data_IF_495621726095
#
_entry.id   IF_495621726095
#
_cell.length_a   1.000
_cell.length_b   1.000
_cell.length_c   1.000
_cell.angle_alpha   90.00
_cell.angle_beta   90.00
_cell.angle_gamma   90.00
#
_symmetry.space_group_name_H-M   'P 1'
#
loop_
_entity.id
_entity.type
_entity.pdbx_description
1 polymer ?
#
# COMPACT_ATOMS: atom_id res chain seq x y z
N UNK A 1 -9.18 -2.97 5.34
CA UNK A 1 -8.66 -2.06 5.89
C UNK A 1 -7.32 -1.40 5.15
N UNK A 2 -7.47 -0.66 4.49
CA UNK A 2 -6.16 0.07 3.67
C UNK A 2 -5.01 0.63 4.32
N UNK A 3 -4.88 0.10 5.35
CA UNK A 3 -3.57 1.04 7.13
C UNK A 3 -3.54 2.22 6.53
N UNK A 4 -4.05 3.02 5.99
CA UNK A 4 -4.34 4.37 6.03
C UNK A 4 -4.78 5.15 7.49
N UNK A 5 -4.08 6.02 7.91
CA UNK A 5 -4.64 6.57 9.52
C UNK A 5 -4.44 8.49 9.05
N UNK A 6 -5.60 8.78 9.18
CA UNK A 6 -5.35 10.41 9.55
C UNK A 6 -5.00 10.56 10.88
N UNK A 7 -4.58 11.66 10.80
CA UNK A 7 -4.39 11.73 12.88
C UNK A 7 -4.33 13.65 12.54
N UNK A 8 -5.30 14.28 13.65
CA UNK A 8 -5.55 15.33 13.36
C UNK A 8 -5.78 15.99 14.62
N UNK A 9 -5.44 17.20 15.07
CA UNK A 9 -5.34 17.73 15.99
C UNK A 9 -6.90 17.92 16.94
N UNK A 10 -7.20 17.82 17.77
CA UNK A 10 -8.92 17.76 18.53
C UNK A 10 -8.70 19.21 19.39
N UNK A 11 -7.48 19.95 19.52
CA UNK A 11 -7.22 21.00 20.68
C UNK A 11 -7.08 22.47 19.71
N UNK A 12 -8.40 22.94 19.68
CA UNK A 12 -8.29 23.89 18.99
C UNK A 12 -8.31 25.67 19.40
N UNK A 13 -8.15 25.54 21.07
CA UNK A 13 -8.80 27.03 21.67
C UNK A 13 -7.36 27.45 22.59
N UNK A 14 -6.82 27.92 22.85
CA UNK A 14 -5.67 28.11 23.95
C UNK A 14 -4.20 27.79 24.05
N UNK A 15 -3.85 27.14 22.40
CA UNK A 15 -2.79 26.76 21.92
C UNK A 15 -2.85 27.55 20.77
N UNK A 16 -1.35 27.96 20.83
CA UNK A 16 -1.08 28.75 19.20
C UNK A 16 -0.80 27.67 17.89
N UNK A 17 -1.06 27.93 16.91
CA UNK A 17 -0.54 26.88 15.60
C UNK A 17 0.71 26.54 15.45
N UNK A 18 1.79 27.68 15.75
CA UNK A 18 2.92 27.07 15.72
C UNK A 18 3.07 25.65 16.95
N UNK A 19 2.37 25.94 18.17
CA UNK A 19 2.85 25.23 18.84
C UNK A 19 1.96 23.46 18.52
N UNK A 20 0.80 24.15 18.26
CA UNK A 20 0.21 22.44 17.27
C UNK A 20 0.81 21.40 17.01
N UNK A 21 1.81 22.47 15.55
CA UNK A 21 2.40 22.40 14.53
C UNK A 21 3.68 21.48 15.71
N UNK A 22 4.60 22.05 16.01
CA UNK A 22 5.83 21.45 16.65
C UNK A 22 5.33 20.41 17.77
N UNK A 23 4.08 20.01 18.15
CA UNK A 23 3.63 19.03 19.35
C UNK A 23 3.81 17.57 18.21
N UNK A 24 2.93 17.95 17.01
CA UNK A 24 2.63 16.59 16.03
C UNK A 24 4.26 16.62 15.28
N UNK A 25 4.91 17.33 15.17
CA UNK A 25 6.10 17.35 14.25
C UNK A 25 7.47 16.67 15.58
N UNK A 26 7.69 16.64 16.72
CA UNK A 26 8.34 16.60 17.84
C UNK A 26 7.83 15.96 18.45
N UNK A 27 6.72 15.46 18.73
CA UNK A 27 6.16 14.21 19.49
C UNK A 27 5.27 13.29 18.86
N UNK A 28 3.92 13.79 18.31
CA UNK A 28 3.51 12.82 18.13
C UNK A 28 3.93 12.12 17.01
N UNK A 29 3.94 12.57 16.06
CA UNK A 29 4.51 11.63 14.67
C UNK A 29 6.08 10.65 15.46
N UNK A 30 7.04 11.06 15.91
CA UNK A 30 7.75 10.04 16.41
C UNK A 30 7.64 9.29 16.70
N UNK A 31 6.67 9.12 17.96
CA UNK A 31 6.47 8.14 18.95
C UNK A 31 5.43 7.01 18.18
N UNK A 32 4.85 7.55 17.12
CA UNK A 32 3.93 7.07 16.51
C UNK A 32 4.78 5.89 15.37
N UNK A 33 5.96 6.66 14.76
CA UNK A 33 6.81 6.16 13.80
C UNK A 33 7.82 5.07 14.32
N UNK A 34 8.26 5.49 15.90
CA UNK A 34 8.82 4.45 16.68
C UNK A 34 8.11 3.13 17.02
N UNK A 35 6.65 3.29 17.26
CA UNK A 35 5.53 2.02 17.19
C UNK A 35 5.91 1.48 16.13
N UNK A 36 5.38 2.14 15.14
CA UNK A 36 5.46 1.01 13.92
C UNK A 36 6.70 0.40 13.62
N UNK A 37 7.90 1.08 13.66
CA UNK A 37 8.66 0.24 13.34
C UNK A 37 9.33 -0.55 14.26
N UNK A 38 9.39 -0.42 15.38
CA UNK A 38 9.12 -1.94 16.44
C UNK A 38 8.43 -2.82 15.90
N UNK A 39 7.54 -2.70 16.04
CA UNK A 39 6.31 -3.35 15.29
C UNK A 39 6.51 -4.19 13.86
N UNK A 40 6.97 -3.64 13.31
CA UNK A 40 7.92 -4.21 11.73
C UNK A 40 9.20 -4.72 12.11
N UNK A 41 9.86 -4.74 13.28
CA UNK A 41 11.11 -5.43 13.52
C UNK A 41 10.67 -6.65 14.41
N UNK A 42 9.70 -6.52 15.15
CA UNK A 42 9.12 -7.56 15.63
C UNK A 42 8.44 -8.91 14.84
N UNK A 43 7.93 -8.46 13.74
CA UNK A 43 7.37 -9.16 12.54
C UNK A 43 8.44 -9.79 11.68
N UNK A 44 9.02 -8.75 11.48
CA UNK A 44 10.34 -9.76 10.66
C UNK A 44 11.40 -10.36 11.30
N UNK A 45 11.50 -10.39 12.62
CA UNK A 45 12.38 -11.07 13.33
C UNK A 45 11.77 -12.16 14.03
N UNK A 46 10.86 -12.46 14.66
CA UNK A 46 9.79 -13.30 14.84
C UNK A 46 8.58 -14.56 13.82
N UNK A 47 8.59 -13.80 13.33
CA UNK A 47 7.25 -14.05 12.42
C UNK A 47 7.54 -13.95 10.90
N UNK A 48 8.74 -14.19 10.62
CA UNK A 48 9.21 -13.88 9.17
C UNK A 48 8.16 -14.79 8.43
N UNK A 49 8.38 -15.89 8.77
CA UNK A 49 7.08 -17.06 7.57
C UNK A 49 5.95 -16.71 7.69
N UNK A 50 4.99 -15.76 8.56
CA UNK A 50 3.91 -14.97 8.47
C UNK A 50 3.60 -13.89 7.85
N UNK A 51 5.05 -12.92 7.67
CA UNK A 51 5.19 -11.99 6.97
C UNK A 51 5.20 -12.48 5.58
N UNK A 52 5.85 -13.15 5.28
CA UNK A 52 5.97 -13.93 3.79
C UNK A 52 5.02 -14.51 3.04
N UNK A 53 4.12 -15.60 4.07
CA UNK A 53 2.71 -15.63 3.45
C UNK A 53 2.05 -14.93 2.95
N UNK A 54 2.07 -13.86 3.69
CA UNK A 54 1.17 -12.42 4.03
C UNK A 54 1.11 -11.92 2.60
N UNK A 55 2.39 -11.47 1.84
CA UNK A 55 3.09 -10.99 0.89
C UNK A 55 2.74 -11.57 -0.37
N UNK A 56 3.38 -13.33 -0.06
CA UNK A 56 2.43 -14.23 -1.56
C UNK A 56 1.53 -14.03 -1.37
N UNK A 57 0.31 -14.16 -0.92
CA UNK A 57 -0.80 -14.25 -1.10
C UNK A 57 -1.36 -13.25 -1.55
N UNK A 58 -0.92 -11.88 -1.09
CA UNK A 58 -1.39 -10.36 -1.76
C UNK A 58 -1.41 -10.58 -2.88
N UNK A 59 0.18 -10.97 -3.38
CA UNK A 59 0.84 -11.16 -4.89
C UNK A 59 0.15 -11.69 -5.84
N UNK A 60 -0.33 -13.20 -5.24
CA UNK A 60 -1.19 -14.15 -6.05
C UNK A 60 -2.29 -13.67 -6.89
N UNK A 61 -3.21 -13.53 -5.06
CA UNK A 61 -4.69 -12.60 -5.39
C UNK A 61 -4.41 -11.38 -6.23
N UNK A 62 -3.98 -10.71 -6.50
CA UNK A 62 -3.89 -9.11 -6.99
C UNK A 62 -3.58 -9.33 -8.23
N UNK A 63 -2.83 -10.41 -8.97
CA UNK A 63 -1.86 -11.05 -10.27
C UNK A 63 -3.85 -11.86 -10.64
N UNK A 64 -4.25 -12.37 -10.20
CA UNK A 64 -5.05 -13.75 -11.09
C UNK A 64 -6.57 -13.31 -10.49
N UNK A 65 -6.80 -12.63 -9.44
CA UNK A 65 -8.27 -12.43 -9.25
C UNK A 65 -8.97 -11.15 -10.68
N UNK A 66 -10.25 -11.94 -10.72
CA UNK A 66 -11.24 -11.05 -11.89
C UNK A 66 -12.15 -10.18 -10.91
N UNK A 67 -12.53 -10.68 -10.01
CA UNK A 67 -13.81 -9.77 -9.14
C UNK A 67 -12.76 -9.14 -7.30
N UNK A 68 -12.10 -7.96 -7.45
CA UNK A 68 -11.58 -7.60 -6.28
C UNK A 68 -12.37 -6.47 -5.72
N UNK A 69 -13.55 -6.63 -4.42
CA UNK A 69 -14.07 -5.64 -3.86
C UNK A 69 -13.04 -4.39 -3.40
N UNK A 70 -13.70 -3.39 -2.97
CA UNK A 70 -12.72 -1.94 -2.64
C UNK A 70 -11.94 -2.47 -1.50
N UNK A 71 -13.08 -2.92 -0.31
CA UNK A 71 -12.23 -3.41 0.93
C UNK A 71 -10.86 -4.32 0.67
N UNK A 72 -11.09 -5.26 -0.07
CA UNK A 72 -10.01 -6.38 -0.82
C UNK A 72 -8.86 -5.67 -1.11
N UNK A 73 -9.53 -5.09 -2.84
CA UNK A 73 -7.71 -4.42 -2.74
C UNK A 73 -7.31 -3.80 -1.86
N UNK A 74 -7.65 -2.55 -0.96
CA UNK A 74 -6.69 -1.87 0.03
C UNK A 74 -6.33 -2.84 0.31
N UNK A 75 -6.87 -4.22 0.96
CA UNK A 75 -6.34 -4.62 2.32
C UNK A 75 -4.99 -5.38 1.71
N UNK A 76 -4.70 -5.65 0.36
CA UNK A 76 -3.62 -6.67 -0.60
C UNK A 76 -2.59 -5.67 -0.85
N UNK A 77 -3.01 -4.69 -1.33
CA UNK A 77 -2.54 -3.73 -1.42
C UNK A 77 -1.45 -3.02 -0.94
N UNK A 78 -2.48 -2.95 0.61
CA UNK A 78 -1.11 -2.70 1.89
C UNK A 78 -0.04 -4.22 2.12
N UNK A 79 -0.60 -5.04 1.96
CA UNK A 79 0.28 -6.27 2.24
C UNK A 79 1.90 -5.79 1.25
N UNK A 80 1.61 -5.75 0.24
CA UNK A 80 2.45 -5.13 -1.25
C UNK A 80 3.45 -4.08 -1.09
N UNK A 81 2.48 -2.99 0.05
CA UNK A 81 3.17 -2.18 0.18
C UNK A 81 3.96 -2.06 1.80
N UNK A 82 3.67 -3.35 2.33
CA UNK A 82 4.24 -3.41 3.44
C UNK A 82 5.70 -3.95 3.16
N UNK A 83 5.49 -4.90 1.84
CA UNK A 83 6.74 -5.89 1.44
C UNK A 83 7.58 -4.80 1.11
N UNK A 84 7.61 -4.11 0.17
CA UNK A 84 8.36 -2.94 -0.24
C UNK A 84 8.87 -2.05 0.73
N UNK A 85 8.45 -1.79 2.01
CA UNK A 85 8.84 -0.82 2.74
C UNK A 85 9.76 -1.77 3.48
N UNK A 86 9.40 -2.74 3.91
CA UNK A 86 10.36 -3.93 4.83
C UNK A 86 11.95 -3.74 4.08
N UNK A 87 11.52 -3.97 2.73
CA UNK A 87 12.90 -3.84 2.02
C UNK A 87 13.86 -2.78 1.79
N UNK A 88 12.80 -1.55 1.31
CA UNK A 88 13.85 -0.32 1.16
C UNK A 88 14.43 0.10 2.65
N UNK A 89 13.19 0.15 3.56
CA UNK A 89 14.04 0.73 4.98
C UNK A 89 14.69 -0.25 6.14
N UNK A 90 14.44 -1.36 6.03
CA UNK A 90 15.26 -2.46 7.43
C UNK A 90 15.41 -3.33 6.25
N UNK A 91 15.93 -3.40 5.30
CA UNK A 91 17.03 -4.29 4.78
C UNK A 91 16.21 -5.78 4.28
N UNK A 92 15.04 -5.98 4.76
CA UNK A 92 14.60 -7.30 4.69
C UNK A 92 14.29 -8.05 3.44
N UNK A 93 14.74 -9.13 3.81
CA UNK A 93 14.93 -10.07 2.66
C UNK A 93 13.80 -11.76 2.81
N UNK A 94 12.72 -11.81 1.85
CA UNK A 94 12.15 -13.12 2.05
C UNK A 94 11.55 -13.42 0.82
N UNK A 95 11.44 -14.46 0.60
CA UNK A 95 11.11 -15.04 -0.68
C UNK A 95 10.15 -14.57 -1.92
N UNK A 96 9.19 -14.16 -0.86
CA UNK A 96 8.09 -13.65 -1.33
C UNK A 96 8.53 -12.07 -1.78
N UNK A 97 9.32 -11.41 -0.86
CA UNK A 97 9.75 -9.94 -0.92
C UNK A 97 10.53 -9.79 -2.22
N UNK A 98 11.77 -10.70 -1.94
CA UNK A 98 12.37 -10.91 -3.23
C UNK A 98 11.76 -11.33 -4.06
N UNK A 99 10.59 -11.88 -4.76
CA UNK A 99 10.03 -12.27 -5.79
C UNK A 99 9.27 -10.65 -6.45
N UNK A 100 8.44 -10.17 -5.44
CA UNK A 100 8.64 -8.79 -5.32
C UNK A 100 9.33 -7.83 -5.95
N UNK A 101 10.07 -8.13 -5.35
CA UNK A 101 11.36 -6.62 -6.06
C UNK A 101 11.99 -7.13 -7.61
N UNK A 102 12.14 -8.68 -7.94
CA UNK A 102 12.13 -8.88 -9.03
C UNK A 102 10.84 -8.55 -9.97
N UNK A 103 10.24 -8.81 -9.84
CA UNK A 103 8.96 -7.80 -10.72
C UNK A 103 8.65 -7.01 -11.19
N UNK A 104 9.58 -5.79 -9.89
CA UNK A 104 9.88 -4.56 -10.26
C UNK A 104 10.78 -4.45 -11.23
N UNK A 105 11.75 -5.11 -11.39
CA UNK A 105 12.79 -4.96 -12.29
C UNK A 105 12.71 -5.11 -13.13
N UNK A 106 11.96 -6.33 -14.02
CA UNK A 106 11.88 -6.94 -15.01
C UNK A 106 10.99 -6.32 -16.11
N UNK A 107 10.74 -4.81 -15.90
CA UNK A 107 10.32 -3.76 -17.28
C UNK A 107 11.68 -3.55 -18.13
N UNK A 108 12.03 -4.57 -18.31
CA UNK A 108 12.94 -3.79 -19.60
C UNK A 108 12.56 -2.77 -20.26
N UNK A 109 13.02 -1.65 -20.39
CA UNK A 109 13.89 -0.76 -21.53
C UNK A 109 14.87 0.34 -20.69
N UNK A 110 15.81 0.56 -21.07
CA UNK A 110 17.07 1.52 -20.42
C UNK A 110 16.80 2.70 -20.62
N UNK A 111 15.39 3.17 -21.01
CA UNK A 111 14.59 4.83 -20.44
C UNK A 111 13.35 4.86 -20.29
N UNK A 112 13.01 3.68 -19.47
CA UNK A 112 11.66 3.84 -18.66
C UNK A 112 12.04 3.32 -17.55
N UNK A 113 12.09 3.83 -16.12
CA UNK A 113 12.39 3.64 -14.58
C UNK A 113 10.92 3.76 -14.55
N UNK A 114 10.08 2.51 -14.70
CA UNK A 114 8.61 2.39 -14.09
C UNK A 114 8.46 0.97 -13.52
N UNK A 115 8.85 0.91 -12.77
CA UNK A 115 8.90 -0.89 -11.48
C UNK A 115 7.84 -0.69 -10.60
N UNK A 116 7.04 -1.34 -10.33
CA UNK A 116 6.70 -1.32 -9.34
C UNK A 116 7.43 -0.59 -7.94
N UNK A 117 7.22 0.69 -7.66
CA UNK A 117 7.53 1.56 -6.23
C UNK A 117 6.36 1.62 -5.65
N UNK A 118 6.82 2.29 -4.49
CA UNK A 118 5.55 2.52 -3.00
C UNK A 118 4.45 3.56 -3.88
N UNK A 119 5.09 4.29 -4.76
CA UNK A 119 4.33 5.46 -5.86
C UNK A 119 3.32 4.83 -6.25
N UNK A 120 3.85 3.46 -7.27
CA UNK A 120 2.80 2.59 -7.99
C UNK A 120 1.89 2.06 -6.97
N UNK A 121 1.85 1.25 -6.01
CA UNK A 121 1.11 0.87 -4.90
C UNK A 121 0.21 2.01 -4.56
N UNK A 122 0.38 2.97 -4.43
CA UNK A 122 0.02 4.56 -3.65
C UNK A 122 -1.21 5.02 -5.21
N UNK A 123 -0.79 5.07 -6.02
CA UNK A 123 -1.58 4.95 -6.95
C UNK A 123 -2.79 3.95 -7.78
N UNK A 124 -2.28 2.89 -7.23
CA UNK A 124 -3.38 1.71 -7.73
C UNK A 124 -4.17 2.16 -6.23
N UNK A 125 -4.12 2.46 -5.09
CA UNK A 125 -5.19 2.67 -4.07
C UNK A 125 -5.83 4.05 -4.59
N UNK A 126 -5.61 4.90 -5.07
CA UNK A 126 -6.56 6.50 -5.26
C UNK A 126 -7.14 5.35 -6.63
N UNK A 127 -6.25 4.94 -7.80
CA UNK A 127 -7.09 4.98 -9.30
C UNK A 127 -8.41 3.63 -8.71
N UNK A 128 -8.43 2.86 -7.88
CA UNK A 128 -8.95 1.62 -7.44
C UNK A 128 -10.28 1.96 -6.62
N UNK A 129 -10.12 3.44 -6.14
CA UNK A 129 -11.37 3.36 -5.55
C UNK A 129 -12.64 3.84 -5.79
N UNK A 130 -14.05 3.49 -5.46
CA UNK A 130 -15.10 3.16 -5.97
C UNK A 130 -15.64 4.79 -6.63
N UNK A 131 -15.61 5.80 -5.95
CA UNK A 131 -15.53 7.12 -6.50
C UNK A 131 -14.94 7.16 -8.00
N UNK A 132 -13.62 7.10 -7.65
CA UNK A 132 -12.27 7.20 -8.98
C UNK A 132 -12.86 6.45 -10.25
N UNK A 133 -13.27 5.56 -9.50
CA UNK A 133 -13.28 4.33 -10.85
C UNK A 133 -14.80 4.72 -11.41
N UNK A 134 -15.32 5.30 -10.92
CA UNK A 134 -16.65 5.96 -11.28
C UNK A 134 -16.78 7.05 -12.45
N UNK A 135 -15.81 7.71 -11.88
CA UNK A 135 -15.73 8.98 -12.69
C UNK A 135 -14.50 8.67 -13.58
N UNK A 136 -13.43 7.82 -13.46
CA UNK A 136 -12.62 7.72 -14.92
C UNK A 136 -13.05 6.49 -16.08
N UNK A 137 -14.37 6.01 -15.80
CA UNK A 137 -15.14 5.36 -16.12
C UNK A 137 -16.40 6.19 -16.84
N UNK A 138 -16.62 6.97 -16.85
CA UNK A 138 -17.84 8.07 -17.28
C UNK A 138 -19.34 7.93 -17.37
N UNK A 139 -19.59 6.41 -16.52
CA UNK A 139 -20.52 6.45 -16.89
C UNK A 139 -20.73 5.06 -15.43
N UNK A 140 -22.41 5.71 -14.62
CA UNK A 140 -22.66 4.89 -13.55
C UNK A 140 -22.41 3.09 -13.67
N UNK A 141 -21.34 2.59 -13.08
CA UNK A 141 -21.29 1.20 -12.59
C UNK A 141 -21.66 1.15 -11.54
N UNK A 142 -22.48 -0.80 -11.97
CA UNK A 142 -23.37 -1.08 -10.85
C UNK A 142 -21.92 -1.92 -10.04
N UNK A 143 -22.16 -2.28 -8.61
CA UNK A 143 -20.83 -2.87 -8.19
C UNK A 143 -20.14 -4.44 -8.27
N UNK A 144 -20.64 -5.04 -9.24
CA UNK A 144 -19.79 -5.89 -9.87
C UNK A 144 -18.76 -5.39 -11.21
N UNK A 145 -19.22 -4.50 -11.61
CA UNK A 145 -18.42 -4.26 -12.50
C UNK A 145 -17.30 -3.66 -12.39
N UNK A 146 -17.76 -2.63 -11.28
CA UNK A 146 -16.88 -1.95 -10.53
C UNK A 146 -15.61 -3.03 -10.14
N UNK A 147 -15.91 -3.79 -9.50
CA UNK A 147 -15.28 -5.18 -8.91
C UNK A 147 -14.36 -5.60 -10.08
N UNK A 148 -14.51 -6.00 -11.48
CA UNK A 148 -14.29 -6.49 -12.29
C UNK A 148 -13.23 -5.21 -12.95
N UNK A 149 -13.63 -4.43 -13.11
CA UNK A 149 -12.95 -2.95 -13.63
C UNK A 149 -11.76 -3.25 -12.56
N UNK A 150 -11.56 -2.71 -11.35
CA UNK A 150 -11.01 -2.65 -10.16
C UNK A 150 -9.59 -3.63 -10.58
N UNK A 151 -10.47 -4.95 -10.81
CA UNK A 151 -9.33 -6.19 -10.28
C UNK A 151 -8.47 -5.82 -11.96
N UNK A 152 -9.05 -5.72 -13.16
CA UNK A 152 -8.67 -5.77 -14.30
C UNK A 152 -7.61 -4.65 -13.90
N UNK A 153 -7.58 -3.30 -13.74
CA UNK A 153 -6.24 -2.26 -13.83
C UNK A 153 -5.23 -2.66 -13.04
N UNK A 154 -5.89 -3.01 -11.70
CA UNK A 154 -4.49 -3.94 -10.52
C UNK A 154 -3.51 -5.05 -11.39
N UNK A 155 -4.64 -5.98 -12.19
CA UNK A 155 -3.40 -6.55 -13.09
C UNK A 155 -2.97 -6.48 -14.16
N UNK A 156 -3.48 -4.83 -14.92
CA UNK A 156 -2.45 -4.93 -15.90
C UNK A 156 -1.28 -3.88 -15.77
N UNK A 157 -1.26 -2.86 -14.29
CA UNK A 157 0.02 -2.82 -13.68
C UNK A 157 0.79 -3.81 -13.07
N UNK A 158 0.21 -4.78 -12.65
CA UNK A 158 1.41 -5.96 -11.75
C UNK A 158 1.72 -6.74 -12.71
N UNK A 159 1.16 -7.01 -13.83
CA UNK A 159 1.56 -8.14 -14.52
C UNK A 159 2.18 -7.52 -16.21
N UNK A 160 2.04 -5.99 -16.64
CA UNK A 160 2.74 -5.34 -17.64
C UNK A 160 3.95 -5.05 -17.31
#
# INVERSE_FOLDING_TARGET
AGDFYQISNQVTLGISESDIISQFENVIIPEIVEYENAARNQLLSKESDVLDDKISRAMALLRNAHLISSQEALFLLSHLRLGLNMHEHMGASTPAIDTLCRLIRQGGDADKRQGLSIATINRLFMLTLPAHLQLNYGKPLDPTHRDALRAKIIRSVLNG
#
